data_IF_282707409490
#
_entry.id   IF_282707409490
#
_cell.length_a   1.000
_cell.length_b   1.000
_cell.length_c   1.000
_cell.angle_alpha   90.00
_cell.angle_beta   90.00
_cell.angle_gamma   90.00
#
_symmetry.space_group_name_H-M   'P 1'
#
loop_
_entity.id
_entity.type
_entity.pdbx_description
1 polymer ?
#
# COMPACT_ATOMS: atom_id res chain seq x y z
N UNK A 1 -1.46 -17.47 5.32
CA UNK A 1 -1.73 -16.22 6.10
C UNK A 1 -1.37 -15.10 5.80
N UNK A 2 -2.22 -14.21 5.49
CA UNK A 2 -1.46 -12.78 5.12
C UNK A 2 -1.21 -12.14 6.55
N UNK A 3 -0.22 -11.44 6.67
CA UNK A 3 0.23 -10.15 7.71
C UNK A 3 0.29 -9.28 7.36
N UNK A 4 -1.01 -8.45 8.21
CA UNK A 4 -1.50 -6.53 7.92
C UNK A 4 -0.94 -6.08 9.76
N UNK A 5 -0.20 -5.37 9.01
CA UNK A 5 0.64 -4.52 9.74
C UNK A 5 -0.12 -2.69 9.59
N UNK A 6 -0.49 -2.11 10.80
CA UNK A 6 -0.99 -1.11 10.55
C UNK A 6 0.28 0.08 10.93
N UNK A 7 0.09 1.54 10.27
CA UNK A 7 0.91 2.44 10.87
C UNK A 7 0.32 3.73 10.69
N UNK A 8 -0.14 4.56 11.32
CA UNK A 8 -0.56 5.76 11.07
C UNK A 8 -0.16 7.21 11.10
N UNK A 9 1.35 6.66 11.79
CA UNK A 9 2.77 7.93 11.84
C UNK A 9 3.92 7.52 10.58
N UNK A 10 4.45 9.15 10.28
CA UNK A 10 5.85 8.77 9.59
C UNK A 10 6.57 8.31 10.25
N UNK A 11 6.39 8.29 11.77
CA UNK A 11 7.79 7.71 12.51
C UNK A 11 7.76 6.44 12.42
N UNK A 12 5.92 5.73 12.75
CA UNK A 12 5.76 4.34 12.01
C UNK A 12 6.40 3.84 10.82
N UNK A 13 6.29 4.62 9.90
CA UNK A 13 6.43 4.21 8.29
C UNK A 13 7.93 4.22 8.15
N UNK A 14 9.04 5.21 8.91
CA UNK A 14 10.21 5.26 9.00
C UNK A 14 10.86 3.87 9.62
N UNK A 15 10.34 3.59 11.07
CA UNK A 15 10.70 2.09 11.88
C UNK A 15 10.35 1.07 10.81
N UNK A 16 9.11 0.75 10.23
CA UNK A 16 8.97 -0.27 9.65
C UNK A 16 9.60 -0.79 8.58
N UNK A 17 10.06 0.85 7.94
CA UNK A 17 10.64 0.56 5.84
C UNK A 17 12.43 0.66 6.54
N UNK A 18 12.44 1.26 7.61
CA UNK A 18 14.32 1.12 8.14
C UNK A 18 15.00 2.56 7.45
N UNK A 19 14.49 3.31 6.90
CA UNK A 19 14.55 4.93 5.84
C UNK A 19 14.52 5.80 6.54
N UNK A 20 15.18 6.99 6.39
CA UNK A 20 14.87 8.17 7.08
C UNK A 20 13.57 8.76 6.35
N UNK A 21 12.90 9.71 6.89
CA UNK A 21 12.23 10.74 6.06
C UNK A 21 12.41 11.06 4.80
N UNK A 22 13.73 11.85 5.08
CA UNK A 22 13.92 12.18 3.53
C UNK A 22 14.47 10.89 2.54
N UNK A 23 14.37 9.54 2.40
CA UNK A 23 14.78 8.46 1.84
C UNK A 23 13.25 7.95 1.47
N UNK A 24 12.36 8.01 2.34
CA UNK A 24 11.07 7.78 1.81
C UNK A 24 10.46 8.29 -0.04
N UNK A 25 10.62 9.62 0.01
CA UNK A 25 10.35 10.54 -1.23
C UNK A 25 10.96 9.42 -2.21
N UNK A 26 12.36 9.32 -1.97
CA UNK A 26 13.61 8.31 -3.10
C UNK A 26 13.12 6.82 -3.09
N UNK A 27 11.90 6.37 -2.76
CA UNK A 27 11.45 5.02 -2.66
C UNK A 27 10.16 5.03 -3.20
N UNK A 28 9.74 6.57 -3.52
CA UNK A 28 8.06 6.27 -4.63
C UNK A 28 6.94 6.78 -2.82
N UNK A 29 7.27 6.65 -1.68
CA UNK A 29 6.54 6.81 -0.86
C UNK A 29 6.11 8.34 -1.01
N UNK A 30 4.54 9.11 -0.68
CA UNK A 30 4.05 10.19 -0.24
C UNK A 30 3.86 10.05 1.41
N UNK A 31 4.45 10.73 2.13
CA UNK A 31 4.93 10.87 3.44
C UNK A 31 3.68 12.03 3.75
N UNK A 32 2.67 12.45 2.97
CA UNK A 32 2.24 13.72 3.39
C UNK A 32 0.68 13.30 3.40
N UNK A 33 -0.53 13.92 3.91
CA UNK A 33 -1.78 13.48 3.56
C UNK A 33 -2.17 12.34 3.80
N UNK A 34 -1.83 11.51 4.06
CA UNK A 34 -2.51 10.16 4.10
C UNK A 34 -3.02 9.99 6.01
N UNK A 35 -4.06 9.48 5.97
CA UNK A 35 -4.51 9.05 7.44
C UNK A 35 -4.47 7.99 8.06
N UNK A 36 -4.11 6.66 6.91
CA UNK A 36 -3.82 5.33 7.98
C UNK A 36 -3.14 4.59 6.68
N UNK A 37 -2.66 3.98 7.56
CA UNK A 37 -0.95 3.17 6.26
C UNK A 37 -1.52 1.88 6.88
N UNK A 38 -0.96 0.78 5.95
CA UNK A 38 -0.99 -0.66 6.50
C UNK A 38 0.43 -1.70 5.50
N UNK A 39 1.06 -2.43 6.18
CA UNK A 39 1.94 -3.09 4.96
C UNK A 39 1.41 -4.83 5.02
N UNK A 40 1.72 -5.48 4.27
CA UNK A 40 1.23 -6.44 3.67
C UNK A 40 2.57 -7.45 2.79
N UNK A 41 2.89 -8.66 3.41
CA UNK A 41 3.59 -9.68 3.20
C UNK A 41 3.13 -9.77 1.33
N UNK A 42 2.11 -9.44 1.24
CA UNK A 42 1.49 -9.78 -0.05
C UNK A 42 0.36 -9.12 -0.72
N UNK A 43 1.08 -8.76 -2.08
CA UNK A 43 -0.20 -8.04 -2.86
C UNK A 43 -1.44 -8.11 -2.41
N UNK A 44 -2.41 -6.95 -2.00
CA UNK A 44 -3.54 -7.31 -1.69
C UNK A 44 -4.23 -6.87 -3.26
N UNK A 45 -4.06 -6.13 -4.11
CA UNK A 45 -4.32 -5.57 -5.15
C UNK A 45 -3.42 -6.03 -6.54
N UNK A 46 -3.97 -5.64 -7.73
CA UNK A 46 -3.95 -6.59 -8.69
C UNK A 46 -2.28 -5.44 -9.01
N UNK A 47 -1.33 -6.73 -9.28
CA UNK A 47 0.18 -6.95 -9.10
C UNK A 47 0.67 -6.13 -10.40
N UNK A 48 -0.24 -6.47 -11.73
CA UNK A 48 0.51 -5.96 -12.61
C UNK A 48 -0.52 -6.17 -14.06
N UNK A 49 -0.77 -5.24 -14.76
CA UNK A 49 -1.43 -5.33 -16.18
C UNK A 49 -0.81 -6.16 -16.62
N UNK A 50 -1.31 -7.43 -17.67
CA UNK A 50 -0.88 -8.74 -18.22
C UNK A 50 -1.22 -7.85 -19.65
N UNK A 51 -0.50 -7.36 -20.19
CA UNK A 51 0.00 -7.06 -21.58
C UNK A 51 -0.71 -8.20 -22.93
N UNK A 52 -0.20 -9.52 -22.49
CA UNK A 52 -0.48 -10.09 -23.33
C UNK A 52 -1.73 -11.10 -23.84
N UNK A 53 -2.13 -10.95 -21.97
CA UNK A 53 -3.71 -11.09 -21.93
C UNK A 53 -4.88 -10.30 -22.27
N UNK A 54 -4.22 -9.04 -21.87
CA UNK A 54 -5.52 -7.80 -22.00
C UNK A 54 -6.18 -8.06 -20.49
N UNK A 55 -5.63 -8.36 -19.70
CA UNK A 55 -6.38 -8.88 -18.03
C UNK A 55 -5.82 -8.26 -17.50
N UNK A 56 -6.54 -7.59 -15.91
CA UNK A 56 -5.53 -7.54 -14.46
C UNK A 56 -6.00 -8.81 -14.30
N UNK A 57 -4.48 -8.81 -13.63
CA UNK A 57 -4.56 -10.38 -12.87
C UNK A 57 -5.38 -10.14 -11.42
N UNK A 58 -6.17 -11.12 -11.51
CA UNK A 58 -7.01 -11.50 -10.52
C UNK A 58 -6.46 -11.03 -8.96
N UNK A 59 -6.73 -10.55 -7.90
CA UNK A 59 -6.42 -10.06 -6.55
C UNK A 59 -5.92 -11.23 -6.33
N UNK A 60 -4.55 -11.50 -5.44
CA UNK A 60 -4.12 -12.34 -4.80
C UNK A 60 -4.40 -12.78 -3.78
N UNK A 61 -5.26 -11.79 -2.58
CA UNK A 61 -5.70 -11.85 -1.95
C UNK A 61 -6.99 -11.82 -1.46
N UNK A 62 -7.42 -12.29 -0.52
CA UNK A 62 -8.75 -12.17 0.00
C UNK A 62 -8.88 -10.88 0.98
N UNK A 63 -7.97 -10.36 1.53
CA UNK A 63 -8.04 -9.27 1.71
C UNK A 63 -8.08 -7.59 0.68
N UNK A 64 -8.15 -7.93 -0.64
CA UNK A 64 -8.76 -6.94 -1.29
C UNK A 64 -9.91 -6.36 -1.24
N UNK A 65 -10.64 -7.39 -0.38
CA UNK A 65 -11.99 -6.21 -0.25
C UNK A 65 -11.52 -4.92 0.90
N UNK A 66 -10.63 -5.08 1.84
CA UNK A 66 -10.02 -3.89 2.68
C UNK A 66 -9.73 -2.60 1.59
N UNK A 67 -8.37 -2.84 0.55
CA UNK A 67 -8.23 -1.96 -0.03
C UNK A 67 -9.56 -1.52 -1.21
N UNK A 68 -10.38 -1.94 -1.40
CA UNK A 68 -11.64 -1.44 -2.14
C UNK A 68 -12.88 -1.11 -1.38
N UNK A 69 -12.76 -1.02 -0.51
CA UNK A 69 -13.28 -0.15 0.85
C UNK A 69 -12.60 1.30 1.03
N UNK A 70 -11.19 1.13 0.31
CA UNK A 70 -11.02 2.71 1.02
C UNK A 70 -10.90 3.18 -0.80
N UNK A 71 -11.01 2.60 -1.87
CA UNK A 71 -11.27 3.08 -2.88
C UNK A 71 -12.96 3.68 -3.00
N UNK A 72 -13.52 3.01 -2.48
CA UNK A 72 -15.18 3.16 -2.12
C UNK A 72 -15.63 4.30 -1.36
N UNK A 73 -14.93 4.74 -0.26
CA UNK A 73 -15.23 5.58 0.94
C UNK A 73 -14.00 6.31 1.47
N UNK A 74 -12.80 6.32 0.38
CA UNK A 74 -11.68 7.60 0.65
C UNK A 74 -11.89 8.02 -0.97
N UNK A 75 -10.75 8.93 -0.46
CA UNK A 75 -10.24 9.42 -2.32
C UNK A 75 -9.19 8.33 -2.88
N UNK A 76 -8.66 7.52 -2.54
CA UNK A 76 -8.04 6.35 -2.64
C UNK A 76 -6.91 6.10 -1.90
N UNK A 77 -6.16 5.39 -2.20
CA UNK A 77 -4.68 4.96 -1.59
C UNK A 77 -3.79 4.45 -2.70
N UNK A 78 -2.59 5.06 -2.38
CA UNK A 78 -1.11 4.79 -2.59
C UNK A 78 -0.59 3.14 -2.01
N UNK A 79 0.04 2.55 -3.42
CA UNK A 79 1.02 1.12 -3.60
C UNK A 79 2.69 1.48 -3.33
N UNK A 80 3.16 1.07 -2.61
CA UNK A 80 4.27 1.15 -2.28
C UNK A 80 5.04 -0.26 -1.83
N UNK A 81 5.86 -0.23 -3.00
CA UNK A 81 6.66 -1.81 -2.68
C UNK A 81 8.18 -1.76 -2.87
N UNK A 82 8.49 -2.36 -1.02
CA UNK A 82 9.31 -1.66 -0.80
C UNK A 82 9.86 -3.42 0.34
N UNK A 83 11.67 -3.66 0.33
CA UNK A 83 11.58 -4.32 1.35
C UNK A 83 10.91 -6.18 0.77
N UNK A 84 10.07 -6.00 -0.15
CA UNK A 84 9.40 -7.49 -0.34
C UNK A 84 7.99 -7.37 0.41
N UNK A 85 7.63 -5.68 0.95
CA UNK A 85 6.10 -5.66 1.46
C UNK A 85 5.86 -4.81 0.36
N UNK A 86 4.14 -4.71 0.58
CA UNK A 86 3.22 -3.78 -0.21
C UNK A 86 2.77 -2.93 1.21
N UNK A 87 2.72 -1.34 1.02
CA UNK A 87 2.70 -0.50 1.82
C UNK A 87 1.75 0.22 1.23
N UNK A 88 0.44 0.40 1.75
CA UNK A 88 -0.55 0.87 1.61
C UNK A 88 -1.30 2.50 2.16
N UNK A 89 -1.46 3.24 1.63
CA UNK A 89 -1.05 4.55 2.13
C UNK A 89 -2.52 5.07 1.92
N UNK A 90 -3.60 5.59 2.47
CA UNK A 90 -5.39 5.77 2.58
C UNK A 90 -5.16 7.14 2.68
N UNK A 91 -6.10 7.75 1.45
CA UNK A 91 -5.87 9.16 1.66
C UNK A 91 -7.39 9.48 1.74
N UNK A 92 -8.19 10.42 2.60
CA UNK A 92 -9.56 10.85 3.26
C UNK A 92 -9.63 11.99 2.31
N UNK A 93 -10.77 12.16 2.20
CA UNK A 93 -11.97 13.39 2.34
C UNK A 93 -11.59 14.82 2.82
#
# INVERSE_FOLDING_TARGET
MITLQMFDTREDLCKLTGLSEDALWDKGFEPEDWDVGFCSDQALTYTEFDKDCGEWEEPVSGAYWLVRQMEDYCIGYDCVKFGGKYYYMVHHA
#
